data_IF_378586032599
#
_entry.id   IF_378586032599
#
_cell.length_a   1.000
_cell.length_b   1.000
_cell.length_c   1.000
_cell.angle_alpha   90.00
_cell.angle_beta   90.00
_cell.angle_gamma   90.00
#
_symmetry.space_group_name_H-M   'P 1'
#
loop_
_entity.id
_entity.type
_entity.pdbx_description
1 polymer ?
#
# COMPACT_ATOMS: atom_id res chain seq x y z
N UNK A 1 2.42 14.01 -15.81
CA UNK A 1 3.77 13.74 -15.70
C UNK A 1 4.30 14.72 -15.13
N UNK A 2 4.01 16.31 -15.31
CA UNK A 2 4.24 17.12 -14.70
C UNK A 2 3.71 17.57 -13.56
N UNK A 3 2.60 17.03 -12.99
CA UNK A 3 1.80 16.88 -11.49
C UNK A 3 2.60 16.37 -10.58
N UNK A 4 2.97 14.88 -10.85
CA UNK A 4 3.65 14.02 -10.92
C UNK A 4 4.82 14.59 -9.55
N UNK A 5 5.64 15.03 -10.95
CA UNK A 5 6.72 15.64 -10.64
C UNK A 5 6.81 17.22 -9.01
N UNK A 6 5.63 17.78 -9.72
CA UNK A 6 5.48 18.75 -8.40
C UNK A 6 4.88 18.16 -6.88
N UNK A 7 4.28 17.04 -7.41
CA UNK A 7 3.72 15.88 -5.84
C UNK A 7 4.85 15.53 -5.32
N UNK A 8 6.17 14.98 -6.20
CA UNK A 8 7.66 13.98 -6.08
C UNK A 8 8.40 15.51 -5.41
N UNK A 9 8.28 16.55 -5.55
CA UNK A 9 9.24 17.70 -5.31
C UNK A 9 8.87 18.04 -3.96
N UNK A 10 7.27 18.12 -3.82
CA UNK A 10 6.52 18.69 -2.26
C UNK A 10 7.23 17.63 -1.39
N UNK A 11 6.58 16.45 -1.45
CA UNK A 11 7.02 15.03 -0.79
C UNK A 11 8.04 14.79 -0.19
N UNK A 12 9.19 15.48 -1.08
CA UNK A 12 10.60 15.63 -0.57
C UNK A 12 10.68 17.02 0.18
N UNK A 13 10.45 18.14 -0.10
CA UNK A 13 10.60 19.26 0.71
C UNK A 13 10.28 19.35 1.44
N UNK A 14 9.00 18.46 2.06
CA UNK A 14 8.34 17.76 3.38
C UNK A 14 8.62 16.74 4.08
N UNK A 15 9.76 16.22 3.82
CA UNK A 15 10.16 15.02 4.49
C UNK A 15 9.92 13.27 4.21
N UNK A 16 8.69 13.72 3.35
CA UNK A 16 8.43 11.66 2.88
C UNK A 16 9.30 11.05 2.41
N UNK A 17 9.02 9.87 2.75
CA UNK A 17 10.12 9.16 2.71
C UNK A 17 9.13 8.09 1.61
N UNK A 18 7.61 8.43 1.37
CA UNK A 18 7.07 7.38 0.09
C UNK A 18 5.52 8.48 -0.03
N UNK A 19 5.48 8.08 -0.90
CA UNK A 19 3.25 8.15 -1.25
C UNK A 19 3.20 7.23 -2.36
N UNK A 20 1.78 7.35 -1.80
CA UNK A 20 0.81 6.12 -2.00
C UNK A 20 -0.11 6.37 -3.32
N UNK A 21 0.26 5.75 -4.76
CA UNK A 21 -0.48 5.98 -5.82
C UNK A 21 -1.55 5.19 -5.65
N UNK A 22 -2.59 5.73 -6.15
CA UNK A 22 -3.81 4.70 -6.74
C UNK A 22 -3.78 4.80 -8.48
N UNK A 23 -3.62 3.89 -8.90
CA UNK A 23 -4.26 3.45 -10.60
C UNK A 23 -3.65 4.44 -11.45
N UNK A 24 -2.60 5.28 -11.16
CA UNK A 24 -2.09 5.92 -12.67
C UNK A 24 -1.20 5.91 -13.70
N UNK A 25 -2.41 5.72 -14.76
CA UNK A 25 -1.05 5.10 -16.04
C UNK A 25 -0.63 6.65 -16.98
N UNK A 26 0.27 6.33 -17.77
CA UNK A 26 1.30 5.28 -17.67
C UNK A 26 2.04 4.89 -16.33
N UNK A 27 1.99 3.58 -16.12
CA UNK A 27 2.50 3.73 -14.61
C UNK A 27 4.01 3.58 -14.62
N UNK A 28 4.70 2.94 -15.39
CA UNK A 28 5.98 3.18 -15.82
C UNK A 28 6.77 4.43 -15.60
N UNK A 29 6.07 5.42 -16.59
CA UNK A 29 6.49 7.00 -16.71
C UNK A 29 6.31 7.86 -15.09
N UNK A 30 5.07 7.01 -14.85
CA UNK A 30 5.02 7.44 -13.10
C UNK A 30 5.70 7.51 -12.27
N UNK A 31 6.17 6.17 -12.35
CA UNK A 31 7.33 5.85 -11.02
C UNK A 31 8.52 5.81 -11.19
N UNK A 32 8.98 6.68 -12.96
CA UNK A 32 10.37 7.32 -13.24
C UNK A 32 10.54 8.66 -12.56
N UNK A 33 9.12 9.58 -13.10
CA UNK A 33 8.71 10.89 -12.81
C UNK A 33 9.87 10.44 -11.33
N UNK A 34 8.69 9.96 -10.18
CA UNK A 34 9.50 9.63 -8.93
C UNK A 34 10.59 9.71 -8.36
N UNK A 35 11.42 8.38 -9.49
CA UNK A 35 12.35 8.02 -9.62
C UNK A 35 13.56 9.19 -9.65
N UNK A 36 13.02 10.08 -10.39
CA UNK A 36 14.22 11.81 -11.19
C UNK A 36 13.98 12.68 -10.01
N UNK A 37 12.86 12.41 -9.68
CA UNK A 37 13.06 13.45 -8.47
C UNK A 37 13.67 13.30 -6.86
N UNK A 38 14.07 11.51 -6.66
CA UNK A 38 14.71 11.47 -5.04
C UNK A 38 14.52 9.77 -5.59
N UNK A 39 16.09 9.12 -5.43
CA UNK A 39 15.86 8.00 -5.58
C UNK A 39 15.83 7.14 -3.85
N UNK A 40 15.28 8.39 -3.15
CA UNK A 40 14.97 7.76 -1.87
C UNK A 40 13.50 7.78 -1.28
N UNK A 41 12.64 8.36 -2.61
CA UNK A 41 11.23 8.24 -2.66
C UNK A 41 11.05 6.88 -2.74
N UNK A 42 10.09 6.49 -2.12
CA UNK A 42 9.25 4.57 -2.68
C UNK A 42 7.94 5.00 -3.04
N UNK A 43 7.54 4.06 -3.77
CA UNK A 43 6.03 4.89 -3.96
C UNK A 43 5.22 2.77 -3.90
N UNK A 44 4.35 3.18 -3.14
CA UNK A 44 3.34 2.02 -3.00
C UNK A 44 2.06 2.43 -4.18
N UNK A 45 2.36 0.99 -4.85
CA UNK A 45 1.21 0.97 -6.12
C UNK A 45 -0.07 0.42 -5.46
N UNK A 46 -0.94 1.11 -5.78
CA UNK A 46 -2.37 0.46 -5.38
C UNK A 46 -3.46 0.35 -6.54
N UNK A 47 -3.77 -0.89 -6.70
CA UNK A 47 -3.91 -1.28 -8.05
C UNK A 47 -5.53 -2.00 -8.28
N UNK A 48 -6.11 -1.79 -6.75
CA UNK A 48 -7.31 -1.94 -6.39
C UNK A 48 -7.82 -3.50 -6.88
N UNK A 49 -7.03 -4.66 -7.18
CA UNK A 49 -7.47 -5.48 -8.09
C UNK A 49 -7.74 -5.47 -9.23
N UNK A 50 -7.01 -4.51 -10.23
CA UNK A 50 -7.58 -4.48 -11.90
C UNK A 50 -6.12 -3.95 -12.12
N UNK A 51 -6.04 -4.58 -13.66
CA UNK A 51 -4.82 -3.88 -14.16
C UNK A 51 -5.20 -3.92 -15.92
N UNK A 52 -5.33 -2.78 -16.88
CA UNK A 52 -5.77 -3.37 -18.46
C UNK A 52 -5.45 -4.72 -18.93
N UNK A 53 -3.78 -5.00 -18.89
CA UNK A 53 -3.05 -5.47 -19.66
C UNK A 53 -2.58 -7.25 -18.46
N UNK A 54 -1.72 -7.37 -19.15
CA UNK A 54 -1.31 -8.16 -18.71
C UNK A 54 0.09 -8.03 -17.53
N UNK A 55 -0.31 -8.30 -16.16
CA UNK A 55 0.18 -7.56 -15.07
C UNK A 55 1.87 -7.85 -14.86
N UNK A 56 2.15 -9.25 -14.92
CA UNK A 56 3.35 -9.42 -14.25
C UNK A 56 4.44 -9.48 -15.15
N UNK A 57 4.25 -8.80 -16.86
CA UNK A 57 5.38 -8.33 -17.46
C UNK A 57 5.48 -7.03 -17.03
N UNK A 58 4.67 -6.06 -16.81
CA UNK A 58 4.80 -4.46 -16.52
C UNK A 58 5.30 -4.51 -14.98
N UNK A 59 4.61 -5.75 -14.21
CA UNK A 59 5.40 -5.23 -12.70
C UNK A 59 7.11 -5.45 -12.50
N UNK A 60 7.36 -6.47 -13.71
CA UNK A 60 9.14 -6.50 -13.88
C UNK A 60 9.72 -5.55 -14.26
N UNK A 61 8.97 -4.83 -15.42
CA UNK A 61 9.34 -3.33 -15.54
C UNK A 61 9.94 -2.31 -14.52
N UNK A 62 8.79 -2.60 -13.53
CA UNK A 62 8.46 -1.42 -12.49
C UNK A 62 10.15 -1.52 -11.37
N UNK A 63 10.51 -3.18 -11.40
CA UNK A 63 11.55 -3.89 -10.73
C UNK A 63 12.34 -3.01 -11.22
N UNK A 64 13.10 -2.91 -12.27
CA UNK A 64 13.95 -1.97 -13.40
C UNK A 64 14.16 -0.46 -12.68
N UNK A 65 12.80 0.50 -12.20
CA UNK A 65 12.97 1.57 -11.83
C UNK A 65 13.16 1.47 -10.62
N UNK A 66 13.28 0.42 -9.54
CA UNK A 66 13.63 0.44 -8.45
C UNK A 66 13.14 1.12 -7.24
N UNK A 67 12.14 1.79 -7.44
CA UNK A 67 11.37 2.64 -6.24
C UNK A 67 9.86 2.36 -5.62
N UNK A 68 9.39 1.24 -6.12
CA UNK A 68 8.55 0.44 -5.53
C UNK A 68 8.51 -0.15 -4.34
N UNK A 69 7.97 0.45 -3.44
CA UNK A 69 7.86 0.13 -2.15
C UNK A 69 7.26 -1.68 -1.65
N UNK A 70 5.97 -1.56 -2.45
CA UNK A 70 5.21 -2.59 -2.89
C UNK A 70 3.80 -2.55 -3.67
N UNK A 71 3.01 -3.25 -4.39
CA UNK A 71 2.10 -3.60 -4.50
C UNK A 71 1.01 -4.03 -4.52
N UNK A 72 0.50 -3.23 -4.18
CA UNK A 72 -0.57 -3.18 -3.22
C UNK A 72 -2.96 -3.95 -3.85
N UNK A 73 -3.06 -4.96 -3.76
CA UNK A 73 -3.98 -5.64 -4.32
C UNK A 73 -3.95 -5.45 -5.90
N UNK A 74 -3.01 -6.25 -6.65
CA UNK A 74 -2.67 -6.59 -7.91
C UNK A 74 -4.15 -7.54 -8.35
N UNK A 75 -4.12 -7.55 -9.82
CA UNK A 75 -4.92 -8.36 -10.41
C UNK A 75 -4.30 -9.91 -10.15
N UNK A 76 -5.58 -10.94 -10.26
CA UNK A 76 -6.77 -10.88 -11.27
C UNK A 76 -8.04 -10.11 -10.42
N UNK A 77 -8.05 -10.85 -8.75
CA UNK A 77 -9.15 -10.69 -7.91
C UNK A 77 -8.54 -10.46 -6.74
N UNK A 78 -8.96 -10.46 -5.75
CA UNK A 78 -8.29 -9.92 -4.27
C UNK A 78 -8.50 -11.36 -3.11
N UNK A 79 -9.45 -12.26 -3.86
CA UNK A 79 -9.42 -13.50 -3.97
C UNK A 79 -8.76 -14.53 -4.21
N UNK A 80 -7.87 -14.11 -5.30
CA UNK A 80 -6.74 -15.27 -5.87
C UNK A 80 -5.39 -15.20 -5.12
N UNK A 81 -5.88 -16.38 -4.05
CA UNK A 81 -4.62 -16.27 -3.15
C UNK A 81 -3.26 -17.07 -3.52
N UNK A 82 -3.94 -17.77 -4.66
CA UNK A 82 -2.75 -18.48 -5.24
C UNK A 82 -2.71 -17.79 -6.54
N UNK A 83 -2.80 -16.58 -7.46
CA UNK A 83 -2.01 -15.83 -8.46
C UNK A 83 -1.35 -14.94 -7.35
N UNK A 84 -1.89 -14.46 -6.08
CA UNK A 84 -1.01 -13.36 -5.28
C UNK A 84 0.28 -14.29 -4.91
N UNK A 85 0.21 -15.66 -4.52
CA UNK A 85 1.69 -16.67 -4.11
C UNK A 85 2.30 -16.60 -5.23
N UNK A 86 1.61 -16.84 -5.88
CA UNK A 86 2.75 -16.74 -7.75
C UNK A 86 3.45 -15.42 -8.33
N UNK A 87 2.49 -14.21 -7.64
CA UNK A 87 3.35 -13.25 -7.99
C UNK A 87 4.43 -12.77 -6.85
N UNK A 88 3.70 -12.91 -5.74
CA UNK A 88 5.10 -13.02 -4.88
C UNK A 88 6.40 -13.33 -4.83
N UNK A 89 6.17 -14.63 -5.33
CA UNK A 89 7.32 -15.91 -5.65
C UNK A 89 8.03 -15.43 -7.12
N UNK A 90 7.13 -14.48 -8.07
CA UNK A 90 7.68 -14.00 -9.43
C UNK A 90 8.45 -12.38 -9.43
N UNK A 91 7.97 -11.85 -8.30
CA UNK A 91 8.42 -10.68 -8.29
C UNK A 91 9.22 -10.30 -7.13
N UNK A 92 10.20 -9.65 -6.75
CA UNK A 92 11.32 -8.85 -6.19
C UNK A 92 10.57 -7.81 -5.10
N UNK A 93 9.28 -6.81 -5.27
CA UNK A 93 8.81 -6.15 -5.15
C UNK A 93 7.62 -6.71 -4.03
N UNK A 94 7.49 -6.43 -2.91
CA UNK A 94 6.87 -6.91 -2.24
C UNK A 94 4.84 -7.04 -2.33
N UNK A 95 4.54 -8.04 -2.34
CA UNK A 95 2.85 -7.93 -2.76
C UNK A 95 2.22 -7.54 -0.70
N UNK A 96 1.35 -6.78 -1.42
CA UNK A 96 0.47 -6.04 0.08
C UNK A 96 -1.01 -6.44 -0.34
N UNK A 97 -1.76 -7.12 0.96
CA UNK A 97 -3.25 -7.66 0.58
C UNK A 97 -4.01 -6.28 2.16
N UNK A 98 -5.08 -6.05 1.59
CA UNK A 98 -6.18 -4.94 2.33
C UNK A 98 -7.00 -5.99 3.37
N UNK A 99 -6.68 -5.85 4.41
CA UNK A 99 -7.72 -6.91 5.36
C UNK A 99 -8.61 -7.26 5.02
N UNK A 100 -9.51 -6.31 4.35
CA UNK A 100 -10.84 -6.52 3.76
C UNK A 100 -10.57 -7.19 2.70
N UNK A 101 -10.04 -8.60 2.90
CA UNK A 101 -9.76 -9.32 1.38
C UNK A 101 -11.32 -10.08 1.56
N UNK A 102 -11.98 -9.14 0.02
CA UNK A 102 -12.93 -9.42 -0.75
C UNK A 102 -14.45 -9.32 0.45
N UNK A 103 -13.96 -8.57 1.34
CA UNK A 103 -14.96 -8.66 2.73
C UNK A 103 -15.02 -9.53 3.72
N UNK A 104 -14.39 -10.32 3.98
CA UNK A 104 -14.30 -11.83 4.64
C UNK A 104 -13.30 -10.84 5.68
N UNK A 105 -12.93 -10.12 6.06
CA UNK A 105 -12.13 -9.45 6.78
C UNK A 105 -10.89 -10.67 7.75
N UNK A 106 -11.51 -10.99 8.97
CA UNK A 106 -10.07 -11.50 9.57
C UNK A 106 -10.19 -12.99 8.97
N UNK A 107 -11.58 -13.86 8.73
CA UNK A 107 -10.93 -14.92 8.17
C UNK A 107 -10.38 -15.23 6.61
N UNK A 108 -10.55 -13.84 5.98
CA UNK A 108 -9.45 -13.78 4.38
C UNK A 108 -8.51 -12.95 4.90
N UNK A 109 -8.04 -12.61 6.19
CA UNK A 109 -6.71 -12.53 6.52
C UNK A 109 -5.89 -13.53 6.67
N UNK A 110 -6.70 -14.65 7.61
CA UNK A 110 -6.00 -16.09 7.75
C UNK A 110 -5.43 -17.24 6.57
N UNK A 111 -6.64 -16.91 5.63
CA UNK A 111 -6.57 -17.62 4.31
C UNK A 111 -5.33 -17.16 3.29
N UNK A 112 -5.17 -15.79 3.50
CA UNK A 112 -4.23 -15.45 2.87
C UNK A 112 -2.75 -15.59 3.32
N UNK A 113 -2.91 -15.54 5.10
CA UNK A 113 -1.62 -16.36 5.70
C UNK A 113 -1.18 -17.78 5.49
N UNK A 114 -2.69 -18.50 5.52
CA UNK A 114 -1.94 -19.84 5.28
C UNK A 114 -1.94 -20.26 3.97
N UNK A 115 -2.19 -19.25 3.23
CA UNK A 115 -1.36 -19.66 1.37
C UNK A 115 -0.32 -18.99 1.31
N UNK A 116 0.24 -18.34 2.51
CA UNK A 116 1.63 -17.74 2.02
C UNK A 116 1.43 -16.40 0.91
N UNK A 117 0.15 -15.95 0.66
CA UNK A 117 -0.38 -15.12 -0.64
C UNK A 117 0.62 -13.58 -0.53
N UNK A 118 0.68 -13.13 0.58
CA UNK A 118 1.49 -12.00 0.85
C UNK A 118 2.77 -11.49 1.24
N UNK A 119 3.55 -10.13 1.66
CA UNK A 119 4.58 -10.22 2.43
C UNK A 119 4.18 -9.02 3.61
N UNK A 120 3.05 -8.35 2.86
CA UNK A 120 2.41 -7.20 3.82
C UNK A 120 1.56 -7.12 3.81
N UNK A 121 0.39 -6.16 5.42
CA UNK A 121 -0.91 -6.49 5.05
C UNK A 121 -1.45 -5.04 5.89
N UNK A 122 -2.44 -4.55 4.85
CA UNK A 122 -3.16 -2.93 5.31
C UNK A 122 -4.35 -3.74 5.77
N UNK A 123 -4.00 -3.04 6.81
CA UNK A 123 -4.93 -3.10 7.99
C UNK A 123 -6.36 -1.74 8.15
N UNK A 124 -6.29 -1.09 7.54
CA UNK A 124 -7.22 -0.16 7.13
C UNK A 124 -8.47 0.00 7.34
N UNK A 125 -9.16 0.28 7.95
CA UNK A 125 -10.93 1.15 8.72
C UNK A 125 -10.76 0.57 10.03
N UNK A 126 -12.12 0.66 10.41
CA UNK A 126 -12.37 0.27 11.63
C UNK A 126 -12.21 1.61 12.52
N UNK A 127 -12.18 0.69 13.98
CA UNK A 127 -11.64 1.07 15.60
C UNK A 127 -10.20 0.75 15.47
N UNK A 128 -9.46 1.36 16.45
CA UNK A 128 -8.31 0.90 17.14
C UNK A 128 -8.10 -0.86 17.92
N UNK A 129 -9.25 -1.19 17.94
CA UNK A 129 -9.46 -2.47 18.31
C UNK A 129 -9.49 -3.29 16.88
N UNK A 130 -9.89 -2.84 15.62
CA UNK A 130 -9.98 -3.70 14.99
C UNK A 130 -8.61 -3.35 13.83
N UNK A 131 -7.63 -2.27 14.26
CA UNK A 131 -6.43 -2.82 13.89
C UNK A 131 -5.53 -3.21 14.83
N UNK A 132 -5.33 -2.98 16.04
CA UNK A 132 -4.57 -3.54 17.02
C UNK A 132 -4.74 -5.35 17.00
N UNK A 133 -6.00 -5.74 16.94
CA UNK A 133 -6.16 -7.36 17.23
C UNK A 133 -5.36 -8.22 15.51
N UNK A 134 -5.82 -7.77 14.53
CA UNK A 134 -5.15 -8.36 13.20
C UNK A 134 -3.78 -7.81 13.19
N UNK A 135 -2.92 -6.67 13.97
CA UNK A 135 -1.49 -6.14 13.96
C UNK A 135 -0.96 -7.58 14.81
N UNK A 136 -1.51 -7.58 15.58
CA UNK A 136 -1.04 -8.63 16.37
C UNK A 136 -0.62 -10.44 15.77
N UNK A 137 -2.02 -10.34 15.32
CA UNK A 137 -1.92 -12.17 14.66
C UNK A 137 -1.47 -11.92 13.03
N UNK A 138 -0.70 -10.96 12.39
CA UNK A 138 0.15 -10.60 11.55
C UNK A 138 1.10 -10.81 12.13
N UNK A 139 1.65 -10.55 12.96
CA UNK A 139 2.92 -10.57 13.81
C UNK A 139 3.51 -11.41 14.58
N UNK A 140 2.32 -12.51 14.49
CA UNK A 140 2.38 -13.69 15.32
C UNK A 140 2.98 -14.97 13.82
N UNK A 141 2.47 -14.66 12.69
CA UNK A 141 3.00 -14.72 11.15
C UNK A 141 4.19 -14.18 10.82
N UNK A 142 4.66 -13.63 11.33
CA UNK A 142 5.94 -13.01 10.75
C UNK A 142 5.57 -11.24 9.70
N UNK A 143 4.45 -10.85 9.80
CA UNK A 143 4.20 -10.42 8.41
C UNK A 143 4.00 -8.86 8.93
N UNK A 144 4.75 -7.77 8.36
CA UNK A 144 4.85 -6.49 8.67
C UNK A 144 3.30 -5.77 8.41
N UNK A 145 2.80 -4.78 9.05
CA UNK A 145 1.53 -3.96 8.76
C UNK A 145 1.41 -2.77 8.40
N UNK A 146 0.67 -2.19 7.75
CA UNK A 146 0.05 -0.63 7.68
C UNK A 146 -0.93 0.19 8.35
N UNK A 147 -1.61 0.69 8.56
CA UNK A 147 -2.75 1.44 9.10
C UNK A 147 -3.50 2.38 7.48
N UNK A 148 -4.16 1.46 6.58
CA UNK A 148 -4.52 2.34 5.45
C UNK A 148 -5.58 3.52 5.83
N UNK A 149 -5.00 4.82 5.48
CA UNK A 149 -6.63 5.37 5.86
C UNK A 149 -7.33 5.85 4.26
N UNK A 150 -8.52 6.71 4.84
CA UNK A 150 -9.63 7.25 3.43
C UNK A 150 -9.44 8.53 3.94
N UNK A 151 -10.73 8.55 4.36
CA UNK A 151 -10.99 10.20 4.11
C UNK A 151 -11.30 10.53 5.44
N UNK A 152 -10.41 10.13 6.46
CA UNK A 152 -10.93 10.70 7.82
C UNK A 152 -10.13 11.74 8.43
N UNK A 153 -10.52 12.31 9.24
CA UNK A 153 -10.42 13.46 10.01
C UNK A 153 -9.52 13.75 11.16
N UNK A 154 -8.83 14.50 11.76
CA UNK A 154 -7.69 14.52 12.39
C UNK A 154 -7.91 14.20 13.86
N UNK A 155 -9.32 13.46 14.72
CA UNK A 155 -9.68 12.77 15.45
C UNK A 155 -9.36 11.23 15.58
N UNK A 156 -10.17 10.93 14.28
CA UNK A 156 -9.38 9.56 14.33
C UNK A 156 -7.95 9.20 13.72
N UNK A 157 -7.57 10.46 12.90
CA UNK A 157 -6.17 9.95 12.56
C UNK A 157 -5.48 9.83 14.01
N UNK A 158 -5.36 10.37 14.74
CA UNK A 158 -4.81 10.80 16.22
C UNK A 158 -5.25 9.43 16.89
N UNK A 159 -6.13 8.80 16.97
CA UNK A 159 -6.59 7.45 17.55
C UNK A 159 -5.90 6.71 16.70
N UNK A 160 -5.95 6.53 14.81
CA UNK A 160 -4.88 5.90 14.98
C UNK A 160 -3.48 5.72 14.87
N UNK A 161 -3.07 6.98 14.91
CA UNK A 161 -1.76 7.00 14.75
C UNK A 161 -1.13 6.52 15.87
N UNK A 162 -1.80 6.73 17.53
CA UNK A 162 -1.42 5.72 18.76
C UNK A 162 -1.61 4.63 18.83
N UNK A 163 -2.35 3.80 17.58
CA UNK A 163 -2.79 2.27 17.58
C UNK A 163 -1.62 1.90 16.79
N UNK A 164 -1.17 2.40 15.68
CA UNK A 164 0.16 1.98 14.38
C UNK A 164 0.99 2.14 15.92
N UNK A 165 1.77 2.75 16.19
CA UNK A 165 3.05 3.24 17.39
C UNK A 165 2.54 1.68 18.49
N UNK A 166 1.69 1.04 18.78
CA UNK A 166 1.23 0.17 19.89
C UNK A 166 1.83 -1.28 18.93
N UNK A 167 1.41 -1.09 17.45
CA UNK A 167 1.86 -2.30 16.68
C UNK A 167 3.39 -2.26 16.47
N UNK A 168 3.67 -4.04 17.37
CA UNK A 168 5.16 -3.88 16.95
C UNK A 168 6.03 -4.18 15.49
N UNK A 169 4.61 -4.56 14.55
CA UNK A 169 5.04 -5.00 13.57
C UNK A 169 4.51 -3.85 12.32
N UNK A 170 3.79 -2.83 12.92
CA UNK A 170 3.50 -2.04 12.17
C UNK A 170 4.76 -1.02 12.09
N UNK A 171 5.08 -1.46 10.95
CA UNK A 171 6.75 -1.00 10.53
C UNK A 171 6.80 -0.71 8.50
N UNK A 172 5.92 -0.60 8.24
CA UNK A 172 4.99 0.23 6.36
C UNK A 172 4.60 1.36 7.31
N UNK A 173 4.69 2.37 5.73
CA UNK A 173 4.78 3.56 6.29
C UNK A 173 2.71 3.21 6.01
N UNK A 174 2.31 3.84 7.18
CA UNK A 174 0.95 4.26 7.41
C UNK A 174 0.40 5.48 6.82
N UNK A 175 -0.67 5.76 5.82
CA UNK A 175 -0.99 7.10 5.56
C UNK A 175 -1.74 7.95 5.78
N UNK A 176 -1.82 8.25 7.20
CA UNK A 176 -2.24 9.08 7.96
C UNK A 176 -2.14 10.27 8.01
N UNK A 177 -2.84 10.82 6.98
CA UNK A 177 -2.40 11.96 6.16
C UNK A 177 -3.79 13.24 6.35
N UNK A 178 -4.74 13.51 6.84
CA UNK A 178 -5.65 13.82 6.86
C UNK A 178 -5.65 15.94 7.15
N UNK A 179 -4.71 16.13 7.65
CA UNK A 179 -3.70 17.50 7.56
C UNK A 179 -2.89 18.19 6.76
N UNK A 180 -2.72 17.31 5.41
CA UNK A 180 -2.00 17.65 4.38
C UNK A 180 -3.11 17.47 3.06
N UNK A 181 -4.58 17.54 3.35
CA UNK A 181 -5.67 17.09 3.06
C UNK A 181 -6.11 18.26 1.50
N UNK A 182 -6.24 18.46 0.32
CA UNK A 182 -6.05 19.87 -0.11
C UNK A 182 -7.81 19.36 -1.05
N UNK A 183 -8.58 20.14 -0.24
CA UNK A 183 -9.66 19.87 -1.54
C UNK A 183 -9.46 20.92 -2.97
N UNK A 184 -9.10 20.23 -4.28
CA UNK A 184 -9.17 20.95 -5.19
C UNK A 184 -10.96 20.64 -5.82
N UNK A 185 -11.71 21.50 -5.37
CA UNK A 185 -12.96 21.67 -5.65
C UNK A 185 -12.37 22.20 -7.49
N UNK A 186 -12.60 21.19 -8.56
CA UNK A 186 -12.68 21.92 -9.96
C UNK A 186 -14.07 22.42 -9.71
N UNK A 187 -14.07 23.79 -10.19
CA UNK A 187 -15.17 24.83 -10.62
C UNK A 187 -15.63 24.62 -12.26
#
# INVERSE_FOLDING_TARGET
MEELRILAERAVSLGFAGVKMKRSYPLVEALQTFADVSTKLKVTVDLMGSYPDEFLPVAKEWQQVGNVLCIEDPPPKRDALDDYRRLREELEIPIAMHLHINGAGARGMVEAIAADACDVINLGAGSTHDFLGPAYLAAEAGIPVWHGSAHELGILDAAMLHACAAAPNGTYPSDILSHQRVHEVKE
#
